data_IF_616952515263
#
_entry.id   IF_616952515263
#
_cell.length_a   1.000
_cell.length_b   1.000
_cell.length_c   1.000
_cell.angle_alpha   90.00
_cell.angle_beta   90.00
_cell.angle_gamma   90.00
#
_symmetry.space_group_name_H-M   'P 1'
#
loop_
_entity.id
_entity.type
_entity.pdbx_description
1 polymer ?
#
# COMPACT_ATOMS: atom_id res chain seq x y z
N UNK A 1 15.37 15.25 -5.52
CA UNK A 1 14.44 17.02 -5.68
C UNK A 1 13.43 17.06 -7.23
N UNK A 2 12.53 17.56 -6.72
CA UNK A 2 10.97 17.46 -7.37
C UNK A 2 11.41 18.28 -8.49
N UNK A 3 10.46 17.69 -9.43
CA UNK A 3 10.63 18.96 -10.69
C UNK A 3 9.39 19.26 -10.79
N UNK A 4 9.08 20.96 -10.64
CA UNK A 4 7.67 21.47 -10.36
C UNK A 4 6.98 21.44 -12.09
N UNK A 5 5.86 20.50 -11.18
CA UNK A 5 4.75 20.14 -11.83
C UNK A 5 3.28 20.45 -11.01
N UNK A 6 2.03 20.01 -11.75
CA UNK A 6 1.19 20.11 -10.89
C UNK A 6 0.89 18.88 -10.13
N UNK A 7 1.62 17.22 -10.33
CA UNK A 7 1.61 16.14 -9.66
C UNK A 7 2.55 16.81 -8.38
N UNK A 8 3.36 16.89 -8.87
CA UNK A 8 4.49 17.24 -7.36
C UNK A 8 4.37 18.49 -6.21
N UNK A 9 2.92 19.55 -7.06
CA UNK A 9 2.74 20.28 -6.12
C UNK A 9 1.73 19.96 -5.36
N UNK A 10 0.50 18.62 -5.86
CA UNK A 10 -0.37 17.77 -4.84
C UNK A 10 0.14 16.94 -3.97
N UNK A 11 1.53 16.76 -4.49
CA UNK A 11 2.18 15.51 -3.27
C UNK A 11 2.23 16.03 -2.11
N UNK A 12 3.14 17.69 -2.41
CA UNK A 12 3.67 18.45 -1.36
C UNK A 12 2.19 18.87 -0.67
N UNK A 13 1.50 19.39 -1.06
CA UNK A 13 0.01 20.03 -0.52
C UNK A 13 -0.64 18.84 0.57
N UNK A 14 -0.86 17.44 -0.17
CA UNK A 14 -1.15 16.55 0.73
C UNK A 14 -0.35 15.83 1.92
N UNK A 15 1.10 15.74 1.58
CA UNK A 15 2.02 15.57 2.32
C UNK A 15 1.79 16.56 3.52
N UNK A 16 1.69 17.91 2.99
CA UNK A 16 2.08 18.91 4.15
C UNK A 16 0.53 19.08 4.91
N UNK A 17 -0.65 18.76 4.88
CA UNK A 17 -1.68 18.35 5.23
C UNK A 17 -1.51 17.35 6.36
N UNK A 18 -0.91 15.87 6.05
CA UNK A 18 -0.51 15.16 6.69
C UNK A 18 0.77 15.50 7.64
N UNK A 19 1.14 16.07 8.13
CA UNK A 19 2.22 16.33 8.65
C UNK A 19 1.90 16.67 10.03
N UNK A 20 0.97 16.99 10.74
CA UNK A 20 0.52 16.69 12.09
C UNK A 20 -0.11 15.50 12.49
N UNK A 21 -0.04 14.67 11.84
CA UNK A 21 0.27 12.98 12.61
C UNK A 21 1.70 12.89 12.45
N UNK A 22 1.97 12.14 14.47
CA UNK A 22 2.82 11.74 14.64
C UNK A 22 3.73 10.70 13.95
N UNK A 23 2.88 9.91 13.36
CA UNK A 23 3.10 8.98 12.55
C UNK A 23 3.37 8.85 10.76
N UNK A 24 3.44 10.28 10.50
CA UNK A 24 3.58 10.59 9.50
C UNK A 24 5.07 11.55 9.43
N UNK A 25 6.00 11.10 8.40
CA UNK A 25 7.10 12.36 8.36
C UNK A 25 6.66 13.95 7.85
N UNK A 26 7.26 14.47 8.34
CA UNK A 26 6.62 16.53 8.64
C UNK A 26 8.10 16.54 7.39
N UNK A 27 6.74 17.58 7.07
CA UNK A 27 7.12 18.70 6.01
C UNK A 27 7.53 19.64 6.93
N UNK A 28 9.16 20.38 7.00
CA UNK A 28 9.24 21.47 7.94
C UNK A 28 9.34 22.96 7.60
N UNK A 29 9.49 22.97 5.44
CA UNK A 29 9.83 24.15 4.59
C UNK A 29 10.02 23.39 3.35
N UNK A 30 8.73 24.15 2.10
CA UNK A 30 9.20 24.08 0.75
C UNK A 30 9.50 25.25 0.30
N UNK A 31 10.45 25.28 -0.46
CA UNK A 31 10.97 25.99 -1.52
C UNK A 31 10.63 25.90 -2.93
N UNK A 32 10.33 26.91 -3.71
CA UNK A 32 10.65 26.77 -5.45
C UNK A 32 11.97 27.66 -5.56
N UNK A 33 12.87 26.71 -6.24
CA UNK A 33 14.02 27.21 -6.67
C UNK A 33 14.23 27.07 -8.28
N UNK A 34 15.21 27.48 -9.02
CA UNK A 34 15.69 27.23 -10.20
C UNK A 34 17.06 26.16 -10.05
N UNK A 35 16.74 24.95 -9.66
CA UNK A 35 18.38 24.25 -9.72
C UNK A 35 18.38 23.82 -11.66
N UNK A 36 19.74 24.07 -12.16
CA UNK A 36 20.59 23.48 -13.40
C UNK A 36 19.12 24.30 -14.55
N UNK A 37 18.77 25.46 -14.88
CA UNK A 37 18.19 25.98 -14.98
C UNK A 37 16.26 25.56 -15.30
N UNK A 38 16.10 24.60 -14.56
CA UNK A 38 14.71 23.82 -13.93
C UNK A 38 14.27 24.01 -12.78
N UNK A 39 12.77 24.41 -13.18
CA UNK A 39 11.93 25.04 -11.86
C UNK A 39 11.98 23.72 -10.99
N UNK A 40 12.12 23.31 -9.73
CA UNK A 40 12.29 22.49 -8.76
C UNK A 40 11.64 22.85 -7.32
N UNK A 41 10.99 21.74 -6.87
CA UNK A 41 10.61 22.07 -5.48
C UNK A 41 11.55 21.14 -4.60
N UNK A 42 12.12 22.45 -3.65
CA UNK A 42 12.75 21.35 -2.57
C UNK A 42 11.92 21.35 -1.30
N UNK A 43 11.82 19.83 -0.44
CA UNK A 43 11.09 19.81 0.33
C UNK A 43 11.76 19.91 1.23
N UNK A 44 12.39 20.41 2.40
CA UNK A 44 12.56 20.12 3.86
C UNK A 44 11.97 19.23 4.89
N UNK A 45 12.58 17.89 4.91
CA UNK A 45 11.63 17.13 5.84
C UNK A 45 12.87 17.30 7.50
N UNK A 46 11.66 16.40 8.31
CA UNK A 46 12.68 15.84 9.60
C UNK A 46 13.17 14.93 9.06
N UNK A 47 14.61 14.60 9.83
CA UNK A 47 15.32 13.33 9.14
C UNK A 47 15.05 11.86 10.43
N UNK A 48 15.29 10.60 9.83
CA UNK A 48 14.95 9.44 9.56
C UNK A 48 15.86 8.48 10.12
N UNK A 49 16.83 8.76 10.65
CA UNK A 49 17.92 8.03 11.04
C UNK A 49 17.72 6.75 11.28
N UNK A 50 16.46 6.17 11.66
CA UNK A 50 16.40 4.78 12.23
C UNK A 50 16.38 3.02 11.52
N UNK A 51 16.28 3.61 9.94
CA UNK A 51 15.99 3.19 9.13
C UNK A 51 14.55 2.19 8.71
N UNK A 52 14.83 1.22 8.05
CA UNK A 52 13.44 0.71 7.51
C UNK A 52 12.88 -0.40 8.79
N UNK A 53 11.90 -0.42 8.78
CA UNK A 53 11.13 -1.31 9.79
C UNK A 53 11.22 -2.59 9.84
N UNK A 54 11.57 -3.36 8.54
CA UNK A 54 12.06 -5.06 8.84
C UNK A 54 13.17 -5.24 8.95
N UNK A 55 14.63 -3.81 8.37
CA UNK A 55 15.82 -4.17 8.42
C UNK A 55 16.23 -4.12 10.14
N UNK A 56 14.91 -3.66 10.73
CA UNK A 56 15.34 -2.98 12.50
C UNK A 56 14.86 -4.58 13.04
N UNK A 57 13.83 -4.86 12.40
CA UNK A 57 13.32 -6.64 12.89
C UNK A 57 14.47 -7.39 13.02
N UNK A 58 14.73 -6.94 11.57
CA UNK A 58 16.08 -8.35 11.27
C UNK A 58 17.24 -8.24 12.09
N UNK A 59 17.75 -6.99 12.52
CA UNK A 59 19.16 -6.72 13.14
C UNK A 59 19.12 -6.88 14.77
N UNK A 60 17.62 -7.06 15.38
CA UNK A 60 17.48 -7.69 16.45
C UNK A 60 17.83 -8.75 16.56
N UNK A 61 17.50 -9.69 15.51
CA UNK A 61 17.50 -11.35 15.19
C UNK A 61 19.09 -11.55 15.97
N UNK A 62 20.11 -10.44 15.20
CA UNK A 62 21.50 -10.72 15.27
C UNK A 62 21.96 -10.08 17.22
N UNK A 63 21.48 -9.66 17.43
CA UNK A 63 21.58 -9.18 19.27
C UNK A 63 21.16 -9.97 20.20
N UNK A 64 20.33 -10.86 19.89
CA UNK A 64 19.87 -12.24 20.69
C UNK A 64 20.69 -13.28 20.62
N UNK A 65 21.78 -13.47 19.65
CA UNK A 65 22.51 -14.74 20.04
C UNK A 65 23.80 -13.95 20.76
N UNK A 66 23.90 -12.79 21.32
CA UNK A 66 24.72 -12.45 22.20
C UNK A 66 24.12 -12.36 23.46
N UNK A 67 24.88 -12.42 24.58
CA UNK A 67 24.68 -12.41 25.99
C UNK A 67 23.74 -11.07 26.88
N UNK A 68 24.19 -10.38 26.02
CA UNK A 68 23.38 -8.66 26.31
C UNK A 68 21.48 -8.51 26.15
N UNK A 69 21.26 -9.60 25.64
CA UNK A 69 19.41 -9.13 25.72
C UNK A 69 18.49 -10.33 26.01
N UNK A 70 18.42 -10.70 27.64
CA UNK A 70 17.52 -11.44 27.94
C UNK A 70 16.32 -11.87 27.48
N UNK A 71 15.58 -10.61 26.68
CA UNK A 71 14.58 -10.47 26.63
C UNK A 71 14.31 -10.36 25.06
N UNK A 72 15.08 -10.69 24.51
CA UNK A 72 15.48 -10.73 22.69
C UNK A 72 14.89 -11.07 22.04
N UNK A 73 13.60 -11.61 21.87
CA UNK A 73 12.49 -12.08 20.50
C UNK A 73 11.54 -10.96 20.13
N UNK A 74 11.28 -10.76 18.93
CA UNK A 74 10.03 -10.05 18.59
C UNK A 74 9.03 -10.85 18.58
N UNK A 75 7.95 -10.35 19.72
CA UNK A 75 6.78 -10.87 19.71
C UNK A 75 5.51 -10.15 18.72
N UNK A 76 4.38 -10.93 19.44
CA UNK A 76 3.29 -10.76 18.52
C UNK A 76 2.42 -9.32 19.50
N UNK A 77 2.66 -9.08 20.63
CA UNK A 77 2.34 -7.56 21.19
C UNK A 77 3.34 -6.48 20.37
N UNK A 78 4.53 -6.67 20.12
CA UNK A 78 5.39 -5.43 18.80
C UNK A 78 4.73 -5.59 17.91
N UNK A 79 4.27 -6.83 17.59
CA UNK A 79 3.69 -6.31 15.99
C UNK A 79 2.43 -5.80 15.52
N UNK A 80 1.52 -6.37 17.28
CA UNK A 80 0.58 -5.05 17.38
C UNK A 80 0.99 -3.49 17.57
N UNK A 81 1.92 -3.05 18.32
CA UNK A 81 2.50 -2.04 18.23
C UNK A 81 2.48 -1.12 16.99
N UNK A 82 3.27 -2.04 16.57
CA UNK A 82 3.90 -1.62 15.00
C UNK A 82 2.53 -1.52 14.27
N UNK A 83 1.69 -2.45 14.08
CA UNK A 83 0.61 -2.37 13.16
C UNK A 83 -0.45 -1.39 14.17
N UNK A 84 -0.47 -0.82 15.24
CA UNK A 84 -1.17 -0.08 15.46
C UNK A 84 -0.56 1.22 14.89
N UNK A 85 0.42 1.71 15.35
CA UNK A 85 1.78 3.09 15.04
C UNK A 85 1.29 2.96 13.32
N UNK A 86 1.31 2.12 12.64
CA UNK A 86 1.28 1.80 11.05
C UNK A 86 -0.83 2.56 10.45
N UNK A 87 -1.60 1.97 11.58
CA UNK A 87 -2.82 2.35 11.64
C UNK A 87 -3.28 3.33 11.81
N UNK A 88 -2.86 4.39 12.77
CA UNK A 88 -3.13 5.27 12.99
C UNK A 88 -2.45 6.42 12.29
N UNK A 89 -1.57 6.66 11.58
CA UNK A 89 -1.16 6.84 10.06
C UNK A 89 -2.37 7.01 8.65
N UNK A 90 -2.87 5.80 8.78
CA UNK A 90 -3.76 5.37 8.27
C UNK A 90 -4.90 6.34 7.90
N UNK A 91 -5.53 5.85 9.62
CA UNK A 91 -6.60 6.31 10.08
C UNK A 91 -6.55 8.05 10.00
N UNK A 92 -5.61 8.69 10.31
CA UNK A 92 -5.48 10.35 10.00
C UNK A 92 -5.65 10.20 8.83
N UNK A 93 -4.76 9.93 7.61
CA UNK A 93 -5.10 10.05 6.13
C UNK A 93 -6.88 9.91 5.69
N UNK A 94 -7.11 8.70 6.11
CA UNK A 94 -8.59 8.43 5.52
C UNK A 94 -9.62 9.24 5.91
N UNK A 95 -9.19 10.03 7.08
CA UNK A 95 -10.46 11.06 8.12
C UNK A 95 -10.10 12.16 7.65
N UNK A 96 -8.81 12.78 6.76
CA UNK A 96 -9.06 14.06 5.86
C UNK A 96 -8.92 13.67 4.30
N UNK A 97 -9.63 12.53 4.59
CA UNK A 97 -10.06 11.96 3.02
C UNK A 97 -8.87 12.16 1.73
N UNK A 98 -7.59 11.52 2.23
CA UNK A 98 -6.30 11.19 1.33
C UNK A 98 -6.28 9.56 1.60
N UNK A 99 -5.98 8.92 0.53
CA UNK A 99 -5.71 7.66 0.48
C UNK A 99 -3.72 7.69 -0.03
N UNK A 100 -3.19 7.03 1.10
CA UNK A 100 -1.54 7.02 0.96
C UNK A 100 -1.33 5.88 -0.50
N UNK A 101 -1.91 4.96 -0.92
CA UNK A 101 -2.12 4.05 -1.94
C UNK A 101 0.12 3.72 -2.26
N UNK A 102 0.93 3.94 -1.82
CA UNK A 102 2.33 2.93 -1.78
C UNK A 102 2.74 3.08 -0.28
N UNK A 103 1.57 2.38 0.57
CA UNK A 103 2.05 1.61 2.20
C UNK A 103 2.92 0.35 1.27
N UNK A 104 3.94 0.81 2.08
CA UNK A 104 5.05 -0.63 1.77
C UNK A 104 6.34 -0.27 2.87
N UNK A 105 6.64 -1.83 3.00
CA UNK A 105 8.50 -1.37 3.92
C UNK A 105 9.28 -0.41 3.77
N UNK A 106 9.52 -0.16 2.31
CA UNK A 106 10.76 0.93 1.77
C UNK A 106 10.17 2.60 2.82
N UNK A 107 8.45 2.24 2.73
CA UNK A 107 8.11 3.53 3.40
C UNK A 107 7.50 3.84 4.66
N UNK A 108 8.71 3.13 5.54
CA UNK A 108 8.29 2.81 6.61
C UNK A 108 9.25 2.95 7.94
N UNK A 109 9.61 4.00 8.01
CA UNK A 109 10.91 4.26 8.79
C UNK A 109 11.01 5.02 10.21
N UNK A 110 11.80 4.38 10.97
CA UNK A 110 12.22 5.10 12.37
C UNK A 110 12.92 6.28 12.73
N UNK A 111 12.46 6.95 13.55
CA UNK A 111 13.09 8.56 13.41
C UNK A 111 14.58 8.53 14.51
N UNK A 112 15.11 7.52 14.74
CA UNK A 112 16.02 6.89 15.10
C UNK A 112 16.41 5.34 15.01
N UNK A 113 17.78 5.17 15.91
CA UNK A 113 18.40 3.88 16.05
C UNK A 113 17.85 3.80 18.19
N UNK A 114 17.24 4.53 18.67
CA UNK A 114 17.07 4.68 20.00
C UNK A 114 15.58 3.63 19.76
N UNK A 115 15.76 3.29 21.36
CA UNK A 115 14.06 1.97 21.42
C UNK A 115 13.31 2.71 21.39
N UNK A 116 13.10 4.11 21.45
CA UNK A 116 11.67 4.73 21.56
C UNK A 116 11.65 5.66 20.12
N UNK A 117 12.00 4.82 19.65
CA UNK A 117 11.64 5.87 18.17
C UNK A 117 10.54 5.54 17.69
N UNK A 118 10.10 6.53 17.01
CA UNK A 118 8.57 6.44 16.43
C UNK A 118 8.88 6.03 15.22
N UNK A 119 7.93 5.00 14.58
CA UNK A 119 7.54 4.63 13.26
C UNK A 119 6.66 5.85 12.28
N UNK A 120 7.08 6.17 11.44
CA UNK A 120 6.65 6.89 10.20
C UNK A 120 6.57 6.52 9.30
N UNK A 121 5.41 6.79 8.80
CA UNK A 121 5.07 6.23 6.93
C UNK A 121 5.35 8.23 5.97
N UNK A 122 6.41 7.49 4.85
CA UNK A 122 7.09 8.80 3.72
C UNK A 122 6.60 8.03 2.52
N UNK A 123 6.67 8.79 1.98
CA UNK A 123 6.47 8.68 0.22
C UNK A 123 5.28 9.40 -0.32
N UNK A 124 4.52 10.48 -0.56
CA UNK A 124 3.22 11.21 -0.95
C UNK A 124 3.07 11.14 -2.68
N UNK A 125 4.55 10.10 -3.21
CA UNK A 125 4.40 10.35 -4.54
C UNK A 125 3.14 9.76 -5.43
N UNK A 126 2.66 8.43 -5.07
CA UNK A 126 1.03 8.59 -5.46
C UNK A 126 0.07 8.71 -4.38
N UNK A 127 0.17 9.38 -3.21
CA UNK A 127 -1.00 10.01 -2.66
C UNK A 127 -2.10 10.44 -3.19
N UNK A 128 -3.83 10.48 -3.11
CA UNK A 128 -4.03 10.96 -3.44
C UNK A 128 -5.25 11.84 -2.64
N UNK A 129 -5.92 12.86 -2.64
CA UNK A 129 -7.50 13.09 -2.44
C UNK A 129 -8.86 12.36 -3.18
N UNK A 130 -9.37 11.54 -1.70
CA UNK A 130 -10.50 10.70 -2.39
C UNK A 130 -11.78 11.51 -2.44
N UNK A 131 -12.49 11.85 -3.24
CA UNK A 131 -12.73 13.26 -3.40
C UNK A 131 -13.62 14.09 -2.46
N UNK A 132 -14.96 12.69 -2.29
CA UNK A 132 -16.28 13.33 -1.97
C UNK A 132 -17.07 13.85 -2.78
N UNK A 133 -17.38 13.77 -3.81
CA UNK A 133 -17.49 14.55 -5.24
C UNK A 133 -18.71 14.62 -4.99
N UNK A 134 -19.59 15.76 -4.52
CA UNK A 134 -20.62 16.15 -4.10
C UNK A 134 -21.73 14.75 -4.29
N UNK A 135 -21.85 13.83 -3.55
CA UNK A 135 -23.33 13.14 -3.26
C UNK A 135 -24.37 14.71 -2.35
N UNK A 136 -25.13 15.07 -3.13
CA UNK A 136 -25.93 16.25 -2.77
C UNK A 136 -26.14 16.00 -1.64
N UNK A 137 -26.08 17.28 -1.20
CA UNK A 137 -26.10 17.82 -0.02
C UNK A 137 -28.00 18.20 0.35
N UNK A 138 -28.59 16.84 0.37
CA UNK A 138 -30.25 16.48 0.96
C UNK A 138 -30.13 15.05 0.77
N UNK A 139 -30.43 15.02 2.80
CA UNK A 139 -30.17 13.28 3.21
C UNK A 139 -31.87 12.56 2.57
N UNK A 140 -32.01 12.59 1.25
CA UNK A 140 -33.57 11.48 0.96
C UNK A 140 -32.85 10.21 0.06
N UNK A 141 -32.21 9.02 0.62
CA UNK A 141 -32.58 7.67 0.02
C UNK A 141 -32.59 7.04 0.54
N UNK A 142 -33.72 6.07 0.46
CA UNK A 142 -33.60 4.64 0.65
C UNK A 142 -32.61 3.57 0.13
N UNK A 143 -31.94 3.09 1.02
CA UNK A 143 -30.97 2.10 0.72
C UNK A 143 -30.66 0.94 -0.64
N UNK A 144 -31.77 0.90 -1.52
CA UNK A 144 -31.69 -0.28 -1.94
C UNK A 144 -31.49 -0.04 -3.17
N UNK A 145 -31.35 1.03 -3.59
CA UNK A 145 -31.25 1.32 -5.47
C UNK A 145 -29.75 1.87 -5.87
N UNK A 146 -28.76 1.95 -4.79
CA UNK A 146 -27.35 2.14 -5.64
C UNK A 146 -26.54 1.32 -6.60
N UNK A 147 -26.37 1.58 -7.30
CA UNK A 147 -25.98 0.67 -8.59
C UNK A 147 -24.37 0.67 -7.96
N UNK A 148 -23.65 0.16 -7.66
CA UNK A 148 -22.43 -0.55 -7.39
C UNK A 148 -20.92 0.83 -8.03
N UNK A 149 -21.48 0.99 -9.07
CA UNK A 149 -20.23 1.43 -9.93
C UNK A 149 -20.63 3.19 -9.61
N UNK A 150 -21.88 3.76 -8.87
CA UNK A 150 -22.27 4.97 -7.89
C UNK A 150 -21.56 4.77 -6.61
N UNK A 151 -20.87 4.10 -5.90
CA UNK A 151 -20.50 3.59 -4.90
C UNK A 151 -18.81 4.60 -5.21
N UNK A 152 -18.01 4.83 -5.87
CA UNK A 152 -17.36 6.05 -6.57
C UNK A 152 -15.62 5.09 -6.47
N UNK A 153 -14.96 5.49 -7.33
CA UNK A 153 -13.61 5.10 -6.72
C UNK A 153 -12.77 5.44 -5.86
N UNK A 154 -13.58 5.79 -4.82
CA UNK A 154 -12.56 6.28 -3.42
C UNK A 154 -12.63 5.05 -2.57
N UNK A 155 -13.81 4.32 -2.54
CA UNK A 155 -13.27 3.36 -2.07
C UNK A 155 -11.95 1.90 -2.53
N UNK A 156 -12.27 2.43 -3.79
CA UNK A 156 -10.97 1.59 -4.42
C UNK A 156 -9.52 2.52 -3.92
N UNK A 157 -9.45 3.49 -3.72
CA UNK A 157 -8.52 4.23 -3.16
C UNK A 157 -8.05 4.07 -1.61
N UNK A 158 -8.96 4.35 -0.50
CA UNK A 158 -8.82 3.56 0.60
C UNK A 158 -8.48 2.22 0.78
N UNK A 159 -9.37 1.58 -0.08
CA UNK A 159 -8.75 -0.13 0.10
C UNK A 159 -7.30 -0.45 -0.53
N UNK A 160 -6.94 0.43 -1.23
CA UNK A 160 -5.23 0.08 -1.34
C UNK A 160 -4.49 -0.10 -0.12
N UNK A 161 -4.60 0.91 0.83
CA UNK A 161 -3.94 1.26 1.68
C UNK A 161 -4.25 0.20 3.01
N UNK A 162 -5.66 -0.75 3.18
CA UNK A 162 -6.19 -1.61 3.76
C UNK A 162 -5.52 -2.72 3.35
N UNK A 163 -5.13 -3.24 2.11
CA UNK A 163 -4.75 -4.23 1.41
C UNK A 163 -3.18 -4.07 1.75
N UNK A 164 -2.51 -3.07 1.62
CA UNK A 164 -1.00 -2.85 1.99
C UNK A 164 -0.77 -3.46 3.95
N UNK A 165 -1.72 -3.11 4.82
CA UNK A 165 -1.67 -3.17 6.20
C UNK A 165 -2.21 -4.89 6.00
N UNK A 166 -2.51 -5.69 5.47
CA UNK A 166 -2.59 -6.98 5.37
C UNK A 166 -1.19 -7.68 4.85
N UNK A 167 -0.72 -7.17 4.29
CA UNK A 167 0.46 -7.79 3.88
C UNK A 167 1.46 -7.95 4.79
N UNK A 168 1.34 -6.14 4.99
CA UNK A 168 2.73 -5.95 6.38
C UNK A 168 2.69 -6.81 7.14
N UNK A 169 1.43 -6.57 8.09
CA UNK A 169 0.80 -7.30 8.68
C UNK A 169 1.19 -8.92 9.15
N UNK A 170 0.65 -9.71 7.92
CA UNK A 170 1.31 -11.23 7.65
C UNK A 170 2.59 -11.44 7.78
N UNK A 171 3.29 -10.72 7.02
CA UNK A 171 4.99 -10.30 6.77
C UNK A 171 5.27 -9.97 8.54
N UNK A 172 5.03 -9.14 9.07
CA UNK A 172 5.22 -8.49 10.58
C UNK A 172 5.02 -10.12 11.71
N UNK A 173 4.25 -10.95 11.21
CA UNK A 173 4.02 -12.02 12.12
C UNK A 173 4.55 -13.33 11.62
N UNK A 174 5.13 -13.76 10.23
CA UNK A 174 5.83 -15.02 9.96
C UNK A 174 7.27 -14.34 9.35
N UNK A 175 7.75 -13.42 9.06
CA UNK A 175 9.04 -12.78 8.15
C UNK A 175 8.75 -13.35 6.81
N UNK A 176 7.51 -13.40 5.69
CA UNK A 176 7.69 -13.93 4.46
C UNK A 176 6.41 -13.40 3.90
N UNK A 177 6.13 -12.65 2.99
CA UNK A 177 4.93 -12.04 2.25
C UNK A 177 3.96 -13.33 2.04
N UNK A 178 2.15 -13.10 1.94
CA UNK A 178 1.24 -13.84 2.03
C UNK A 178 1.15 -14.80 0.39
N UNK A 179 1.96 -14.69 -0.35
CA UNK A 179 1.38 -14.87 -2.21
C UNK A 179 2.60 -15.97 -2.40
N UNK A 180 3.52 -15.88 -1.64
CA UNK A 180 4.98 -16.78 -2.12
C UNK A 180 4.34 -18.23 -2.80
N UNK A 181 5.09 -18.87 -3.82
CA UNK A 181 5.30 -20.21 -4.53
C UNK A 181 6.14 -21.34 -3.96
N UNK A 182 5.35 -22.22 -3.58
CA UNK A 182 5.14 -23.85 -2.33
C UNK A 182 6.25 -24.52 -3.22
N UNK A 183 7.46 -23.83 -4.06
CA UNK A 183 8.17 -24.50 -4.18
C UNK A 183 9.72 -23.60 -4.20
N UNK A 184 9.52 -22.74 -3.26
CA UNK A 184 10.89 -21.84 -2.92
C UNK A 184 11.31 -20.72 -4.07
N UNK A 185 10.88 -21.08 -5.32
CA UNK A 185 11.08 -20.29 -6.87
C UNK A 185 10.16 -18.80 -6.37
N UNK A 186 11.53 -17.74 -5.85
CA UNK A 186 10.98 -16.31 -6.04
C UNK A 186 9.87 -16.05 -7.11
N UNK A 187 9.73 -16.63 -8.20
CA UNK A 187 9.03 -16.23 -9.27
C UNK A 187 8.46 -17.23 -9.66
N UNK A 188 6.88 -17.45 -9.85
CA UNK A 188 6.10 -18.32 -10.56
C UNK A 188 5.21 -17.28 -11.37
N UNK A 189 4.78 -17.45 -12.48
CA UNK A 189 3.60 -16.72 -12.90
C UNK A 189 2.07 -17.15 -12.55
N UNK A 190 2.34 -17.65 -11.19
CA UNK A 190 1.01 -18.18 -10.10
C UNK A 190 1.21 -16.74 -9.28
N UNK A 191 2.09 -15.76 -9.32
CA UNK A 191 2.16 -14.92 -7.90
C UNK A 191 1.02 -13.85 -8.38
N UNK A 192 0.67 -12.95 -9.30
CA UNK A 192 0.02 -12.42 -10.02
C UNK A 192 -1.41 -13.15 -10.04
N UNK A 193 -1.41 -14.12 -9.76
CA UNK A 193 -2.83 -15.35 -10.04
C UNK A 193 -3.37 -15.34 -8.43
N UNK A 194 -2.34 -15.50 -7.81
CA UNK A 194 -2.47 -15.88 -6.21
C UNK A 194 -3.40 -14.34 -5.70
N UNK A 195 -2.52 -13.47 -6.12
CA UNK A 195 -3.27 -12.29 -5.72
C UNK A 195 -4.27 -11.73 -5.47
N UNK A 196 -4.89 -12.05 -7.27
CA UNK A 196 -5.88 -12.06 -7.76
C UNK A 196 -7.07 -12.79 -7.46
N UNK A 197 -6.64 -14.19 -6.72
CA UNK A 197 -7.60 -15.37 -6.26
C UNK A 197 -8.01 -14.78 -4.82
N UNK A 198 -6.69 -14.08 -4.08
CA UNK A 198 -7.34 -14.24 -2.84
C UNK A 198 -6.32 -15.67 -2.40
N UNK A 199 -5.09 -16.26 -2.91
CA UNK A 199 -5.18 -17.82 -2.90
C UNK A 199 -3.56 -17.34 -1.57
N UNK A 200 -3.77 -17.42 -0.54
CA UNK A 200 -2.68 -17.60 0.54
C UNK A 200 -3.33 -18.50 1.52
N UNK A 201 -2.13 -18.80 2.07
CA UNK A 201 -2.63 -19.92 3.62
C UNK A 201 -1.71 -19.57 5.05
N UNK A 202 -1.89 -20.15 5.97
CA UNK A 202 -0.78 -19.51 6.82
C UNK A 202 -0.10 -21.18 7.33
N UNK A 203 0.72 -20.99 6.96
CA UNK A 203 1.58 -22.42 7.11
C UNK A 203 2.10 -22.59 8.30
N UNK A 204 2.49 -24.04 8.80
CA UNK A 204 3.32 -24.08 10.08
C UNK A 204 4.76 -24.37 10.00
N UNK A 205 5.62 -24.09 10.73
CA UNK A 205 5.48 -24.00 12.17
C UNK A 205 5.17 -22.29 12.36
N UNK A 206 5.14 -21.45 11.62
CA UNK A 206 5.59 -20.17 11.85
C UNK A 206 4.27 -19.74 12.19
N UNK A 207 3.19 -19.78 11.69
CA UNK A 207 1.63 -19.69 12.07
C UNK A 207 0.95 -20.53 13.36
N UNK A 208 1.56 -21.53 13.56
CA UNK A 208 1.11 -22.53 15.17
C UNK A 208 0.65 -21.68 16.12
N UNK A 209 1.43 -20.84 16.56
CA UNK A 209 1.08 -19.81 17.50
C UNK A 209 0.28 -18.29 17.58
N UNK A 210 -0.16 -18.68 16.41
CA UNK A 210 -0.89 -17.23 15.87
C UNK A 210 -2.30 -17.62 16.18
N UNK A 211 -2.91 -16.66 17.07
CA UNK A 211 -4.21 -17.02 16.65
C UNK A 211 -5.23 -16.76 15.84
N UNK A 212 -6.22 -17.43 15.92
CA UNK A 212 -7.34 -17.68 14.65
C UNK A 212 -8.38 -16.29 14.52
N UNK A 213 -8.20 -15.48 15.47
CA UNK A 213 -8.60 -14.12 15.39
C UNK A 213 -7.97 -13.33 14.62
N UNK A 214 -6.60 -13.33 14.94
CA UNK A 214 -5.35 -12.65 13.88
C UNK A 214 -5.83 -13.22 12.57
N UNK A 215 -5.58 -14.36 12.14
CA UNK A 215 -5.88 -15.25 10.88
C UNK A 215 -7.18 -14.49 10.13
N UNK A 216 -8.00 -14.26 10.67
CA UNK A 216 -9.22 -13.45 10.50
C UNK A 216 -9.19 -12.31 9.66
N UNK A 217 -8.57 -11.39 10.88
CA UNK A 217 -8.15 -10.10 10.65
C UNK A 217 -7.39 -9.81 9.22
N UNK A 218 -6.24 -10.63 9.41
CA UNK A 218 -5.62 -10.77 7.83
C UNK A 218 -6.55 -10.91 7.15
N UNK A 219 -6.71 -12.05 7.30
CA UNK A 219 -8.31 -12.65 5.95
C UNK A 219 -9.39 -11.10 5.56
N UNK A 220 -9.80 -10.55 6.72
CA UNK A 220 -10.65 -9.18 6.66
C UNK A 220 -10.01 -8.11 5.53
N UNK A 221 -8.43 -7.84 5.70
CA UNK A 221 -7.78 -7.10 5.24
C UNK A 221 -7.39 -7.64 3.85
N UNK A 222 -6.92 -8.85 3.09
CA UNK A 222 -6.57 -9.20 2.07
C UNK A 222 -7.70 -10.26 1.17
N UNK A 223 -8.87 -9.70 1.68
CA UNK A 223 -10.00 -9.53 0.87
C UNK A 223 -9.85 -8.98 -0.88
N UNK A 224 -10.10 -9.76 -1.84
CA UNK A 224 -9.56 -9.43 -3.25
C UNK A 224 -11.19 -8.39 -3.98
N UNK A 225 -12.03 -8.37 -3.29
CA UNK A 225 -13.23 -7.32 -3.50
C UNK A 225 -12.79 -6.25 -2.48
N UNK A 226 -12.57 -5.51 -2.93
CA UNK A 226 -12.23 -3.96 -2.50
C UNK A 226 -13.36 -3.58 -1.46
N UNK A 227 -14.62 -3.74 -1.95
CA UNK A 227 -16.32 -3.42 -1.52
C UNK A 227 -16.02 -4.04 0.03
N UNK A 228 -16.00 -5.39 0.13
CA UNK A 228 -15.90 -6.15 1.19
C UNK A 228 -14.83 -6.06 2.15
N UNK A 229 -13.57 -5.51 1.76
CA UNK A 229 -12.28 -5.23 2.59
C UNK A 229 -12.67 -4.40 3.66
N UNK A 230 -11.46 -4.54 4.72
CA UNK A 230 -12.00 -3.69 5.94
C UNK A 230 -11.89 -3.03 5.68
N UNK A 231 -12.06 -2.13 7.06
CA UNK A 231 -11.82 -0.34 6.61
C UNK A 231 -11.18 -0.05 7.84
N UNK A 232 -10.29 1.20 7.94
CA UNK A 232 -9.14 1.58 9.02
C UNK A 232 -10.44 1.92 10.47
N UNK A 233 -11.26 2.04 10.59
CA UNK A 233 -12.38 2.00 11.32
C UNK A 233 -12.63 0.82 12.20
N UNK A 234 -12.70 -0.21 11.61
CA UNK A 234 -13.18 -1.82 11.68
C UNK A 234 -11.85 -2.17 12.20
N UNK A 235 -10.69 -1.84 11.57
CA UNK A 235 -9.24 -2.52 12.04
C UNK A 235 -8.92 -1.90 13.13
N UNK A 236 -8.81 -0.25 13.45
CA UNK A 236 -8.53 0.42 14.72
C UNK A 236 -9.03 -0.08 15.81
N UNK A 237 -10.63 -0.47 15.57
CA UNK A 237 -11.00 -0.89 16.62
C UNK A 237 -11.08 -2.54 17.00
N UNK A 238 -10.34 -3.49 16.19
CA UNK A 238 -9.98 -4.73 16.08
C UNK A 238 -9.25 -4.66 18.00
N UNK A 239 -9.70 -5.77 18.56
CA UNK A 239 -9.06 -6.05 20.00
C UNK A 239 -7.62 -6.13 19.86
N UNK A 240 -6.88 -7.19 19.16
CA UNK A 240 -5.68 -7.13 19.16
C UNK A 240 -4.91 -5.51 18.31
N UNK A 241 -5.31 -4.72 17.87
CA UNK A 241 -4.98 -3.58 17.29
C UNK A 241 -5.24 -2.35 18.66
N UNK A 242 -6.34 -2.30 19.44
CA UNK A 242 -7.24 -1.43 20.28
C UNK A 242 -6.40 -1.63 21.64
N UNK A 243 -6.12 -2.81 22.03
CA UNK A 243 -5.74 -3.56 22.95
C UNK A 243 -4.09 -3.96 23.21
N UNK A 244 -3.26 -3.63 22.29
CA UNK A 244 -2.15 -3.94 21.75
C UNK A 244 -1.32 -4.23 23.04
N UNK A 245 -1.06 -3.42 24.37
CA UNK A 245 -0.57 -3.69 25.63
C UNK A 245 -1.14 -5.10 25.98
N UNK A 246 -1.88 -5.72 26.18
CA UNK A 246 -2.63 -6.72 26.24
C UNK A 246 -2.62 -7.86 25.61
N UNK A 247 -2.07 -7.92 24.20
CA UNK A 247 -1.79 -8.83 23.09
C UNK A 247 -0.74 -10.11 23.81
N UNK A 248 -0.63 -11.47 23.70
CA UNK A 248 0.41 -12.21 24.29
C UNK A 248 1.98 -11.98 23.65
N UNK A 249 2.90 -11.79 24.44
CA UNK A 249 4.03 -11.77 24.49
C UNK A 249 4.88 -12.93 23.78
N UNK A 250 3.94 -13.70 22.92
CA UNK A 250 4.45 -15.16 21.73
C UNK A 250 5.45 -14.52 20.52
N UNK A 251 6.34 -15.27 21.35
CA UNK A 251 8.12 -15.23 20.64
C UNK A 251 7.24 -15.38 18.65
N UNK A 252 7.77 -14.73 17.73
CA UNK A 252 7.51 -14.99 16.42
C UNK A 252 8.91 -15.05 15.58
N UNK A 253 8.78 -16.19 14.87
CA UNK A 253 9.82 -16.46 13.79
C UNK A 253 10.01 -15.11 13.17
N UNK A 254 9.66 -14.43 12.62
CA UNK A 254 9.80 -13.22 11.72
C UNK A 254 11.28 -12.67 11.58
N UNK A 255 12.00 -12.52 12.83
CA UNK A 255 13.48 -11.95 12.83
C UNK A 255 13.84 -12.95 12.04
N UNK A 256 14.10 -14.30 12.65
CA UNK A 256 15.12 -15.45 12.46
C UNK A 256 14.63 -15.66 10.54
N UNK A 257 13.48 -15.38 9.98
CA UNK A 257 13.14 -15.71 8.62
C UNK A 257 13.60 -15.07 7.81
N UNK A 258 13.63 -13.14 8.16
CA UNK A 258 13.85 -12.39 7.77
C UNK A 258 15.77 -12.37 7.22
N UNK A 259 16.01 -13.02 8.19
CA UNK A 259 17.45 -13.37 8.44
C UNK A 259 18.48 -14.33 7.47
N UNK A 260 17.44 -15.15 7.51
CA UNK A 260 17.96 -16.95 6.49
C UNK A 260 17.71 -16.32 4.71
N UNK A 261 16.31 -15.37 5.02
CA UNK A 261 15.77 -15.36 3.56
C UNK A 261 16.01 -13.81 2.97
N UNK A 262 17.22 -13.12 3.40
CA UNK A 262 18.04 -11.71 3.17
C UNK A 262 18.29 -11.55 1.68
N UNK A 263 18.31 -12.16 0.94
CA UNK A 263 18.71 -12.22 -0.48
C UNK A 263 17.39 -12.49 -1.29
N UNK A 264 16.11 -12.96 -0.23
CA UNK A 264 14.59 -13.02 -1.35
C UNK A 264 14.03 -12.17 -0.58
N UNK A 265 14.40 -10.91 0.66
CA UNK A 265 14.44 -9.80 1.04
C UNK A 265 13.70 -8.43 -0.51
N UNK A 266 14.55 -8.91 -1.44
CA UNK A 266 14.85 -7.43 -2.10
C UNK A 266 13.48 -7.44 -3.63
N UNK A 267 13.53 -9.36 -3.62
CA UNK A 267 12.21 -9.82 -4.58
C UNK A 267 10.63 -9.47 -3.96
N UNK A 268 11.11 -9.39 -3.13
CA UNK A 268 9.45 -9.34 -1.59
C UNK A 268 9.13 -7.87 -1.94
N UNK A 269 10.25 -6.99 -1.83
CA UNK A 269 10.11 -5.10 -1.68
C UNK A 269 9.32 -4.95 -3.60
N UNK A 270 10.30 -5.33 -4.65
CA UNK A 270 9.92 -5.53 -5.79
C UNK A 270 8.52 -5.79 -6.00
N UNK A 271 7.93 -7.43 -5.83
CA UNK A 271 6.91 -8.12 -6.12
C UNK A 271 5.61 -7.02 -5.49
N UNK A 272 5.93 -6.39 -4.07
CA UNK A 272 4.90 -5.97 -3.56
C UNK A 272 4.94 -4.32 -3.41
N UNK A 273 5.62 -3.72 -4.39
CA UNK A 273 5.03 -2.63 -5.26
C UNK A 273 5.21 -2.61 -6.87
N UNK A 274 5.00 -3.86 -7.48
CA UNK A 274 4.36 -4.32 -8.71
C UNK A 274 3.26 -4.68 -8.69
N UNK A 275 2.73 -5.25 -7.16
CA UNK A 275 1.38 -5.44 -6.58
C UNK A 275 0.38 -4.08 -6.58
N UNK A 276 0.64 -3.29 -5.46
CA UNK A 276 0.26 -2.12 -5.34
C UNK A 276 0.13 -1.16 -7.48
N UNK A 277 1.18 -1.35 -7.76
CA UNK A 277 1.04 -0.51 -9.57
C UNK A 277 0.02 -1.13 -9.91
N UNK A 278 -0.48 -2.24 -9.91
CA UNK A 278 -1.66 -3.01 -10.41
C UNK A 278 -3.13 -2.83 -9.54
N UNK A 279 -3.10 -2.73 -8.25
CA UNK A 279 -3.87 -2.09 -7.29
C UNK A 279 -4.49 -0.61 -7.53
N UNK A 280 -3.56 0.25 -7.68
CA UNK A 280 -3.59 1.30 -8.06
C UNK A 280 -4.96 2.01 -9.00
N UNK A 281 -5.56 2.76 -9.48
CA UNK A 281 -6.15 3.08 -10.38
C UNK A 281 -5.43 4.33 -10.68
N UNK A 282 -4.73 4.29 -12.23
CA UNK A 282 -4.31 4.93 -12.85
C UNK A 282 -5.07 6.33 -13.40
N UNK A 283 -5.86 7.23 -12.74
CA UNK A 283 -6.33 8.32 -13.51
C UNK A 283 -5.87 8.97 -14.53
N UNK A 284 -4.31 9.01 -14.65
CA UNK A 284 -3.47 9.58 -16.02
C UNK A 284 -3.56 8.99 -16.97
N UNK A 285 -4.06 7.49 -17.08
CA UNK A 285 -4.00 6.71 -18.11
C UNK A 285 -5.35 7.31 -19.14
N UNK A 286 -4.80 7.13 -20.35
CA UNK A 286 -5.20 7.52 -21.80
C UNK A 286 -6.99 6.90 -22.04
N UNK A 287 -7.79 7.88 -21.84
CA UNK A 287 -9.13 7.00 -22.33
C UNK A 287 -9.18 6.99 -23.17
N UNK A 288 -9.22 5.82 -23.45
CA UNK A 288 -9.81 5.18 -25.07
C UNK A 288 -11.20 5.53 -25.82
N UNK A 289 -10.36 6.82 -26.48
CA UNK A 289 -11.43 7.63 -27.88
C UNK A 289 -12.35 5.93 -27.85
N UNK A 290 -13.71 6.15 -28.53
CA UNK A 290 -15.07 5.58 -28.95
C UNK A 290 -14.43 5.08 -30.00
N UNK A 291 -14.97 4.12 -30.57
CA UNK A 291 -15.08 3.77 -31.88
C UNK A 291 -15.15 4.24 -33.09
N UNK A 292 -15.35 4.85 -32.95
CA UNK A 292 -15.95 6.22 -34.42
C UNK A 292 -14.76 7.34 -34.26
N UNK A 293 -14.29 8.24 -32.82
CA UNK A 293 -13.58 8.79 -32.59
C UNK A 293 -12.05 8.08 -32.90
N UNK A 294 -11.68 6.88 -33.01
CA UNK A 294 -10.46 6.17 -32.85
C UNK A 294 -10.00 5.84 -34.66
N UNK A 295 -8.70 6.44 -34.51
CA UNK A 295 -8.01 6.16 -35.84
C UNK A 295 -6.43 5.31 -35.27
N UNK A 296 -6.59 3.45 -35.99
CA UNK A 296 -5.75 3.31 -35.72
C UNK A 296 -5.15 1.93 -36.54
N UNK A 297 -3.95 1.93 -37.36
CA UNK A 297 -3.64 1.11 -38.67
C UNK A 297 -4.10 -0.04 -39.16
N UNK A 298 -5.07 -0.99 -37.39
CA UNK A 298 -5.66 -2.11 -37.81
C UNK A 298 -6.92 -2.06 -37.84
N UNK A 299 -7.73 -0.89 -37.48
CA UNK A 299 -8.72 0.12 -37.65
C UNK A 299 -9.42 0.49 -38.62
N UNK A 300 -8.29 1.02 -39.58
CA UNK A 300 -8.44 1.33 -41.12
C UNK A 300 -8.44 0.31 -41.88
N UNK A 301 -7.43 -0.50 -41.84
CA UNK A 301 -7.44 -1.46 -42.25
C UNK A 301 -8.92 -2.64 -42.91
N UNK A 302 -9.77 -2.75 -40.94
CA UNK A 302 -10.70 -3.24 -41.00
C UNK A 302 -12.04 -1.87 -41.82
N UNK A 303 -12.17 -0.99 -41.59
CA UNK A 303 -12.89 -0.21 -42.38
C UNK A 303 -12.99 -0.69 -43.72
N UNK A 304 -11.79 -0.26 -44.42
CA UNK A 304 -11.69 -0.33 -45.87
C UNK A 304 -11.87 -1.95 -46.30
N UNK A 305 -11.99 -2.85 -45.55
CA UNK A 305 -12.40 -4.42 -45.99
C UNK A 305 -14.33 -4.30 -45.63
N UNK A 306 -14.67 -3.46 -44.77
CA UNK A 306 -15.90 -3.45 -44.56
C UNK A 306 -16.60 -2.26 -45.50
N UNK A 307 -16.35 -1.27 -45.79
CA UNK A 307 -16.76 -0.36 -47.00
C UNK A 307 -15.68 -0.30 -48.03
N UNK A 308 -15.28 -1.13 -48.94
CA UNK A 308 -14.64 -1.17 -50.10
C UNK A 308 -14.98 0.19 -50.85
N UNK A 309 -14.01 1.01 -51.61
CA UNK A 309 -13.95 2.20 -52.52
C UNK A 309 -15.05 1.27 -53.70
N UNK A 310 -16.20 2.00 -54.21
CA UNK A 310 -17.25 1.78 -55.34
C UNK A 310 -16.10 2.09 -56.63
N UNK A 311 -16.09 1.19 -57.14
CA UNK A 311 -15.42 0.68 -58.54
C UNK A 311 -15.43 2.46 -59.36
N UNK A 312 -14.54 3.22 -59.51
CA UNK A 312 -14.68 4.25 -60.29
C UNK A 312 -14.92 3.85 -62.02
N UNK A 313 -16.19 4.47 -62.01
CA UNK A 313 -16.64 4.38 -63.14
C UNK A 313 -15.75 5.17 -64.52
N UNK A 314 -15.21 4.41 -65.54
CA UNK A 314 -14.43 4.44 -66.74
C UNK A 314 -15.56 5.76 -67.25
N UNK A 315 -14.72 7.09 -67.58
CA UNK A 315 -14.76 7.79 -68.51
C UNK A 315 -15.14 7.14 -70.17
N UNK A 316 -16.39 6.86 -71.20
CA UNK A 316 -16.62 6.48 -72.08
C UNK A 316 -15.61 7.03 -72.94
#
# INVERSE_FOLDING_TARGET
MLQDCPKARREVELHWRASQCAHIVRIMDVYENLYQGRKCLLIVMECLDGGELFSRIQDRGDQAFTERAPDGFFAASEASEIMKSIGEAIQYLHSINIAHRDVKPENLLYTSKRPNAVLKLTDFGFAKETTTHNSLATPCYTPYYVAPEVLGPEKYDKSCDMWSLGVIMYILLCGYPPFYSNHGLAISPGMKKRIRMGQYEFPNPEWSEVSEEVKQLIRNLLKTDPTQRMTITEFMNHPWIMQSMQVPQTPLHTSRVLKEEKDLWEDVKEEMTSALATMRVDYEQIKIKKIEDSSNPLLMKRRKKANPPEPSALPH
#
